data_IF_733972315154
#
_entry.id   IF_733972315154
#
_cell.length_a   1.000
_cell.length_b   1.000
_cell.length_c   1.000
_cell.angle_alpha   90.00
_cell.angle_beta   90.00
_cell.angle_gamma   90.00
#
_symmetry.space_group_name_H-M   'P 1'
#
loop_
_entity.id
_entity.type
_entity.pdbx_description
1 polymer ?
#
# COMPACT_ATOMS: atom_id res chain seq x y z
N UNK A 1 -11.56 -11.54 -5.70
CA UNK A 1 -10.92 -10.38 -4.92
C UNK A 1 -11.05 -10.08 -3.61
N UNK A 2 -12.10 -10.49 -2.89
CA UNK A 2 -12.22 -10.52 -1.36
C UNK A 2 -11.39 -10.74 -0.66
N UNK A 3 -10.85 -11.93 -0.73
CA UNK A 3 -9.82 -12.38 0.44
C UNK A 3 -8.44 -11.26 0.52
N UNK A 4 -8.11 -10.83 -0.25
CA UNK A 4 -6.96 -10.07 -0.16
C UNK A 4 -7.37 -8.73 0.20
N UNK A 5 -8.19 -8.25 -0.62
CA UNK A 5 -9.12 -7.34 0.84
C UNK A 5 -8.60 -7.10 2.16
N UNK A 6 -9.91 -7.96 2.25
CA UNK A 6 -10.35 -8.37 3.87
C UNK A 6 -8.91 -8.72 4.62
N UNK A 7 -7.77 -9.15 3.81
CA UNK A 7 -6.36 -9.46 4.90
C UNK A 7 -5.85 -7.97 4.99
N UNK A 8 -5.87 -7.23 4.26
CA UNK A 8 -5.37 -5.89 3.97
C UNK A 8 -5.94 -4.96 5.13
N UNK A 9 -7.38 -4.80 4.52
CA UNK A 9 -8.39 -4.48 6.32
C UNK A 9 -7.77 -4.65 7.35
N UNK A 10 -7.81 -5.84 7.73
CA UNK A 10 -7.16 -7.05 9.09
C UNK A 10 -5.70 -6.57 9.28
N UNK A 11 -4.89 -6.53 8.33
CA UNK A 11 -3.34 -5.79 9.03
C UNK A 11 -3.49 -4.43 9.76
N UNK A 12 -4.62 -3.95 8.96
CA UNK A 12 -4.19 -1.78 9.22
C UNK A 12 -5.36 -1.40 10.47
N UNK A 13 -6.24 -2.77 10.54
CA UNK A 13 -7.32 -2.69 11.95
C UNK A 13 -6.30 -3.26 13.13
N UNK A 14 -5.08 -3.97 12.94
CA UNK A 14 -3.81 -4.00 13.95
C UNK A 14 -2.90 -3.33 14.20
N UNK A 15 -2.99 -1.66 13.60
CA UNK A 15 -2.15 -0.86 12.97
C UNK A 15 -0.66 -1.09 12.70
N UNK A 16 -0.70 -2.39 11.60
CA UNK A 16 0.49 -1.99 10.75
C UNK A 16 0.57 -0.53 10.48
N UNK A 17 1.83 -0.57 10.31
CA UNK A 17 2.78 0.88 9.30
C UNK A 17 2.79 0.37 7.97
N UNK A 18 0.99 1.26 7.14
CA UNK A 18 0.87 1.35 6.26
C UNK A 18 2.10 1.50 5.17
N UNK A 19 3.46 2.36 5.57
CA UNK A 19 4.04 2.89 4.99
C UNK A 19 5.29 2.62 5.08
N UNK A 20 5.20 1.41 5.39
CA UNK A 20 6.39 0.34 5.78
C UNK A 20 7.13 0.10 4.64
N UNK A 21 8.57 0.23 4.54
CA UNK A 21 9.51 0.00 3.23
C UNK A 21 10.04 -0.83 3.59
N UNK A 22 10.03 -2.04 2.12
CA UNK A 22 10.56 -2.80 1.85
C UNK A 22 12.21 -2.76 1.81
N UNK A 23 12.84 -3.61 1.16
CA UNK A 23 14.41 -3.36 1.10
C UNK A 23 14.88 -3.21 -0.39
N UNK A 24 13.25 -2.61 -1.23
CA UNK A 24 14.09 -1.84 -2.19
C UNK A 24 12.89 -0.05 -1.99
N UNK A 25 12.54 -0.25 -0.81
CA UNK A 25 12.09 1.80 -0.50
C UNK A 25 10.24 1.41 -1.06
N UNK A 26 9.83 0.03 -1.26
CA UNK A 26 8.89 -0.51 -1.64
C UNK A 26 7.55 -0.30 -0.87
N UNK A 27 6.26 0.59 -0.45
CA UNK A 27 5.43 0.53 -0.15
C UNK A 27 4.16 -0.54 -0.73
N UNK A 28 3.22 -1.04 0.22
CA UNK A 28 2.10 -1.69 -0.32
C UNK A 28 1.59 -0.91 -0.96
N UNK A 29 1.28 0.74 -1.17
CA UNK A 29 1.05 1.38 -2.02
C UNK A 29 1.27 1.12 -3.70
N UNK A 30 2.96 1.59 -3.69
CA UNK A 30 3.09 1.23 -4.77
C UNK A 30 2.71 -0.15 -5.47
N UNK A 31 3.30 -1.09 -4.89
CA UNK A 31 2.40 -2.18 -5.03
C UNK A 31 1.55 -2.75 -5.73
N UNK A 32 0.34 -2.28 -4.84
CA UNK A 32 -0.96 -2.19 -5.29
C UNK A 32 -1.68 -1.42 -6.63
N UNK A 33 -0.88 -0.47 -6.79
CA UNK A 33 -1.40 0.39 -7.80
C UNK A 33 -0.49 -0.15 -8.55
N UNK A 34 0.95 -0.76 -9.08
CA UNK A 34 1.69 -1.39 -10.13
C UNK A 34 0.96 -2.82 -10.56
N UNK A 35 -0.18 -3.29 -9.65
CA UNK A 35 -1.03 -4.70 -10.06
C UNK A 35 -2.35 -4.21 -10.23
N UNK A 36 -2.84 -3.28 -10.32
CA UNK A 36 -3.88 -2.36 -10.73
C UNK A 36 -4.67 -2.72 -9.73
N UNK A 37 -4.73 -3.31 -8.24
CA UNK A 37 -5.63 -3.94 -6.84
C UNK A 37 -6.12 -2.13 -6.66
N UNK A 38 -7.36 -2.04 -7.18
CA UNK A 38 -8.21 -0.82 -6.93
C UNK A 38 -9.08 -0.76 -5.77
N UNK A 39 -9.49 -1.85 -5.22
CA UNK A 39 -9.90 -2.09 -3.90
C UNK A 39 -8.59 -1.96 -2.45
N UNK A 40 -7.67 -2.18 -2.71
CA UNK A 40 -6.75 -2.50 -2.14
C UNK A 40 -5.79 -1.07 -1.90
N UNK A 41 -5.85 -0.19 -3.03
CA UNK A 41 -5.08 1.29 -3.16
C UNK A 41 -6.34 2.01 -2.68
N UNK A 42 -7.60 1.83 -2.36
CA UNK A 42 -8.20 2.52 -1.33
C UNK A 42 -8.37 2.63 -0.02
N UNK A 43 -8.50 1.17 0.25
CA UNK A 43 -8.11 0.95 1.87
C UNK A 43 -6.54 1.31 2.52
N UNK A 44 -5.41 1.20 2.04
CA UNK A 44 -4.15 2.07 2.11
C UNK A 44 -4.32 3.44 2.13
N UNK A 45 -4.98 3.97 0.98
CA UNK A 45 -5.11 5.21 1.03
C UNK A 45 -6.08 5.85 2.39
N UNK A 46 -7.12 5.10 2.53
CA UNK A 46 -8.11 5.43 3.82
C UNK A 46 -7.37 5.44 4.93
N UNK A 47 -6.57 4.50 4.95
CA UNK A 47 -5.92 4.39 6.27
C UNK A 47 -4.87 5.47 6.11
N UNK A 48 -4.53 6.51 5.30
CA UNK A 48 -3.84 7.06 5.38
C UNK A 48 -2.16 7.16 4.83
N UNK A 49 -2.18 6.33 3.62
CA UNK A 49 -0.80 5.93 3.09
C UNK A 49 -0.27 7.35 2.44
N UNK A 50 1.05 7.24 2.47
CA UNK A 50 1.42 8.57 1.61
C UNK A 50 1.46 8.60 0.08
N UNK A 51 1.05 8.95 -0.48
CA UNK A 51 0.88 8.88 -1.88
C UNK A 51 1.69 9.19 -2.87
N UNK A 52 2.83 9.88 -2.12
CA UNK A 52 3.82 10.71 -2.81
C UNK A 52 4.97 10.30 -2.24
N UNK A 53 5.25 9.11 -1.60
CA UNK A 53 6.19 8.28 -1.51
C UNK A 53 7.31 8.16 -2.11
N UNK A 54 8.59 7.66 -2.11
CA UNK A 54 9.33 7.32 -3.42
C UNK A 54 10.24 6.22 -2.78
N UNK A 55 10.23 5.71 -3.59
CA UNK A 55 11.44 4.25 -3.29
C UNK A 55 12.76 4.73 -3.95
N UNK A 56 13.41 3.82 -3.80
CA UNK A 56 15.20 3.67 -4.26
C UNK A 56 15.22 3.98 -5.59
N UNK A 57 14.39 3.25 -6.26
CA UNK A 57 14.33 3.49 -8.28
C UNK A 57 13.84 5.30 -8.06
N UNK A 58 13.47 6.28 -7.32
CA UNK A 58 13.27 7.21 -7.12
C UNK A 58 11.22 7.27 -8.24
N UNK A 59 10.69 5.83 -7.89
CA UNK A 59 9.35 5.94 -8.13
C UNK A 59 8.56 6.76 -7.51
N UNK A 60 7.20 7.33 -7.63
CA UNK A 60 6.07 7.05 -7.09
C UNK A 60 5.06 6.43 -6.72
N UNK A 61 4.09 6.04 -6.32
CA UNK A 61 3.03 4.61 -6.59
C UNK A 61 2.45 4.67 -7.45
N UNK A 62 2.32 5.95 -7.83
CA UNK A 62 1.75 6.78 -9.36
C UNK A 62 3.00 6.35 -10.47
#
# INVERSE_FOLDING_TARGET
SSGATDIVRYLLDRKADVDKLDSSGWTALHIAVSAGHEEIVRELVGAGADVQCINDKGLTPL
#
